data_IF_152815553144
#
_entry.id   IF_152815553144
#
_cell.length_a   1.000
_cell.length_b   1.000
_cell.length_c   1.000
_cell.angle_alpha   90.00
_cell.angle_beta   90.00
_cell.angle_gamma   90.00
#
_symmetry.space_group_name_H-M   'P 1'
#
loop_
_entity.id
_entity.type
_entity.pdbx_description
1 polymer ?
#
# COMPACT_ATOMS: atom_id res chain seq x y z
N UNK A 1 -3.84 -7.47 7.07
CA UNK A 1 -5.53 -7.30 8.09
C UNK A 1 -5.95 -8.40 7.66
N UNK A 2 -6.90 -8.85 9.13
CA UNK A 2 -7.68 -10.09 9.55
C UNK A 2 -8.64 -9.97 8.74
N UNK A 3 -9.36 -8.48 8.41
CA UNK A 3 -10.79 -8.65 7.68
C UNK A 3 -10.54 -7.40 6.52
N UNK A 4 -11.42 -6.96 5.61
CA UNK A 4 -11.56 -6.32 5.08
C UNK A 4 -11.60 -4.60 5.73
N UNK A 5 -11.88 -3.56 5.15
CA UNK A 5 -12.14 -2.14 5.14
C UNK A 5 -13.83 -2.77 5.17
N UNK A 6 -14.36 -1.83 6.15
CA UNK A 6 -15.64 -1.97 6.32
C UNK A 6 -16.23 -1.12 5.29
N UNK A 7 -17.13 -1.48 4.24
CA UNK A 7 -17.79 -0.71 3.90
C UNK A 7 -19.28 0.07 3.69
N UNK A 8 -19.88 0.01 5.40
CA UNK A 8 -20.68 0.38 6.19
C UNK A 8 -19.65 1.16 7.09
N UNK A 9 -19.10 2.15 6.04
CA UNK A 9 -18.21 3.71 7.16
C UNK A 9 -18.21 4.80 5.97
N UNK A 10 -18.67 5.81 6.32
CA UNK A 10 -18.21 6.98 5.44
C UNK A 10 -16.73 7.42 5.08
N UNK A 11 -15.57 6.99 6.28
CA UNK A 11 -14.46 7.03 6.42
C UNK A 11 -13.59 6.20 7.05
N UNK A 12 -12.61 5.24 6.93
CA UNK A 12 -11.79 4.16 6.86
C UNK A 12 -10.58 4.86 7.06
N UNK A 13 -9.72 4.90 7.74
CA UNK A 13 -8.38 5.37 8.28
C UNK A 13 -7.70 4.06 9.39
N UNK A 14 -6.58 4.37 9.03
CA UNK A 14 -5.06 3.77 9.90
C UNK A 14 -3.92 4.45 9.89
N UNK A 15 -3.15 4.29 10.75
CA UNK A 15 -2.18 4.83 11.08
C UNK A 15 -0.73 3.55 10.78
N UNK A 16 0.52 3.38 10.41
CA UNK A 16 1.08 2.78 10.00
C UNK A 16 2.49 3.72 11.04
N UNK A 17 3.23 3.58 11.97
CA UNK A 17 4.43 3.92 12.47
C UNK A 17 5.64 2.93 12.49
N UNK A 18 6.74 4.13 11.44
CA UNK A 18 7.81 2.78 10.55
C UNK A 18 8.89 3.17 11.98
N UNK A 19 8.89 1.95 13.31
CA UNK A 19 10.05 1.80 14.13
C UNK A 19 11.49 1.87 13.34
N UNK A 20 11.57 0.90 12.02
CA UNK A 20 12.89 0.69 11.62
C UNK A 20 12.62 0.54 10.25
N UNK A 21 13.20 1.31 9.32
CA UNK A 21 13.30 0.90 7.74
C UNK A 21 14.12 -0.14 7.55
N UNK A 22 14.76 -0.37 7.90
CA UNK A 22 15.55 -1.54 7.34
C UNK A 22 16.25 -1.18 6.28
N UNK A 23 17.31 -2.01 5.38
CA UNK A 23 18.17 -1.86 4.50
C UNK A 23 18.25 -1.19 3.97
N UNK A 24 16.70 -0.85 2.93
CA UNK A 24 16.66 -0.43 1.91
C UNK A 24 15.38 0.59 1.82
N UNK A 25 14.61 0.65 3.73
CA UNK A 25 13.84 1.35 3.26
C UNK A 25 12.56 1.72 1.99
N UNK A 26 12.14 0.14 1.48
CA UNK A 26 11.45 0.09 0.49
C UNK A 26 10.06 -0.63 0.98
N UNK A 27 9.39 0.31 1.95
CA UNK A 27 8.02 0.26 2.66
C UNK A 27 7.31 0.77 2.15
N UNK A 28 6.03 0.02 1.35
CA UNK A 28 4.77 0.25 0.55
C UNK A 28 3.98 -0.03 2.00
N UNK A 29 2.87 0.87 1.99
CA UNK A 29 1.27 1.34 2.82
C UNK A 29 0.13 1.90 1.76
N UNK A 30 -0.93 0.40 2.15
CA UNK A 30 -1.94 0.82 1.36
C UNK A 30 -2.88 -0.33 1.25
N UNK A 31 -3.65 -0.47 0.24
CA UNK A 31 -5.04 -1.19 0.02
C UNK A 31 -4.67 -2.10 -1.38
N UNK A 32 -5.13 -3.56 -0.72
CA UNK A 32 -5.19 -4.64 -1.95
C UNK A 32 -6.49 -4.98 -1.54
N UNK A 33 -7.21 -5.41 -2.36
CA UNK A 33 -7.70 -6.64 -2.62
C UNK A 33 -7.67 -8.28 -2.50
N UNK A 34 -8.36 -9.00 -2.16
CA UNK A 34 -8.31 -10.25 -1.46
C UNK A 34 -7.08 -11.35 -2.54
N UNK A 35 -7.48 -10.62 -3.88
CA UNK A 35 -6.46 -11.39 -5.06
C UNK A 35 -5.36 -11.22 -5.26
N UNK A 36 -4.75 -10.09 -4.36
CA UNK A 36 -4.03 -9.44 -4.93
C UNK A 36 -2.40 -10.33 -4.09
N UNK A 37 -1.15 -10.75 -5.46
CA UNK A 37 -0.21 -11.42 -4.96
C UNK A 37 0.37 -10.77 -3.30
N UNK A 38 0.81 -11.70 -2.24
CA UNK A 38 1.46 -11.00 -0.92
C UNK A 38 3.15 -10.98 -1.43
N UNK A 39 3.21 -11.91 -2.56
CA UNK A 39 5.07 -11.77 -3.08
C UNK A 39 5.32 -9.68 -4.13
N UNK A 40 4.24 -9.42 -3.88
CA UNK A 40 4.58 -7.74 -4.73
C UNK A 40 4.15 -6.99 -3.73
N UNK A 41 4.51 -5.76 -3.47
CA UNK A 41 4.19 -4.52 -2.57
C UNK A 41 2.85 -3.76 -3.28
N UNK A 42 2.09 -3.15 -2.48
CA UNK A 42 1.06 -2.56 -2.67
C UNK A 42 0.94 -1.89 -3.69
N UNK A 43 0.07 -1.51 -4.62
CA UNK A 43 -0.21 -0.14 -5.60
C UNK A 43 0.98 -0.83 -7.12
N UNK A 44 1.55 -2.09 -7.17
CA UNK A 44 2.40 -2.97 -8.14
C UNK A 44 1.49 -3.51 -9.20
N UNK A 45 0.31 -3.71 -8.58
CA UNK A 45 -0.32 -4.80 -9.92
C UNK A 45 -1.80 -4.30 -9.09
N UNK A 46 -3.04 -4.61 -10.38
CA UNK A 46 -4.23 -4.19 -10.71
C UNK A 46 -4.96 -5.08 -9.10
N UNK A 47 -5.93 -3.57 -8.93
CA UNK A 47 -6.51 -3.80 -7.53
C UNK A 47 -5.71 -3.77 -5.92
N UNK A 48 -5.33 -3.07 -6.35
CA UNK A 48 -4.12 -2.39 -5.03
C UNK A 48 -3.54 -0.81 -5.45
N UNK A 49 -3.82 -0.26 -4.30
CA UNK A 49 -3.26 0.83 -4.39
C UNK A 49 -1.79 0.88 -2.87
N UNK A 50 -0.80 1.61 -3.12
CA UNK A 50 0.12 1.93 -2.35
C UNK A 50 0.88 3.19 -2.45
N UNK A 51 1.55 4.07 -1.40
CA UNK A 51 2.96 4.94 -1.03
C UNK A 51 3.88 4.00 -0.82
N UNK A 52 4.79 4.42 -1.52
CA UNK A 52 6.05 3.86 -1.11
C UNK A 52 7.07 4.69 -0.30
N UNK A 53 7.59 4.65 0.69
CA UNK A 53 8.53 5.38 1.27
C UNK A 53 9.82 5.48 1.09
N UNK A 54 10.04 4.60 0.02
CA UNK A 54 11.92 4.79 -0.92
C UNK A 54 11.25 5.98 -1.92
N UNK A 55 10.97 5.93 -2.18
CA UNK A 55 10.69 7.24 -3.56
C UNK A 55 9.74 8.10 -3.07
N UNK A 56 8.94 8.18 -2.44
CA UNK A 56 7.56 8.95 -1.42
C UNK A 56 6.58 9.07 -2.77
N UNK A 57 6.71 7.93 -3.83
CA UNK A 57 5.74 8.06 -4.48
C UNK A 57 3.89 7.19 -4.61
N UNK A 58 3.02 7.63 -5.23
CA UNK A 58 2.28 6.97 -5.63
C UNK A 58 1.64 5.76 -6.30
N UNK A 59 1.47 4.69 -5.92
CA UNK A 59 1.40 3.45 -6.98
C UNK A 59 0.08 3.09 -7.01
N UNK A 60 -0.42 3.17 -8.73
CA UNK A 60 -2.14 3.08 -8.64
C UNK A 60 -1.96 1.81 -9.99
N UNK A 61 -2.10 0.24 -9.32
CA UNK A 61 -2.20 -0.71 -9.85
C UNK A 61 -1.42 -0.74 -10.99
N UNK A 62 -0.56 -0.31 -11.00
CA UNK A 62 1.06 -0.11 -11.65
C UNK A 62 2.53 -0.27 -11.29
N UNK A 63 3.42 -0.90 -11.78
CA UNK A 63 5.05 -1.13 -10.91
C UNK A 63 5.55 0.52 -11.48
N UNK A 64 5.01 1.42 -12.37
CA UNK A 64 5.31 3.15 -12.61
C UNK A 64 4.83 3.77 -11.39
N UNK A 65 5.62 4.48 -10.51
CA UNK A 65 5.03 5.42 -9.46
C UNK A 65 4.37 6.47 -9.74
N UNK A 66 3.71 7.51 -9.63
CA UNK A 66 3.23 8.85 -9.85
C UNK A 66 3.90 9.87 -8.73
N UNK A 67 4.25 10.82 -9.07
CA UNK A 67 4.45 12.00 -7.92
C UNK A 67 2.89 11.92 -7.33
N UNK A 68 2.72 12.41 -5.82
CA UNK A 68 2.09 12.30 -5.48
C UNK A 68 0.84 13.66 -5.31
#
# INVERSE_FOLDING_TARGET
ANHPCPTNCAVFYYEVTILDHGVYGKIAIGFADKTFRLSRQPGWEAGSFGYHGDDGKKFIGSGAGEDY
#
